data_IF_448534993844
#
_entry.id   IF_448534993844
#
_cell.length_a   1.000
_cell.length_b   1.000
_cell.length_c   1.000
_cell.angle_alpha   90.00
_cell.angle_beta   90.00
_cell.angle_gamma   90.00
#
_symmetry.space_group_name_H-M   'P 1'
#
loop_
_entity.id
_entity.type
_entity.pdbx_description
1 polymer ?
#
# COMPACT_ATOMS: atom_id res chain seq x y z
N UNK A 1 1.57 -4.82 7.05
CA UNK A 1 2.90 -4.48 6.82
C UNK A 1 3.28 -3.63 5.61
N UNK A 2 3.86 -2.36 5.93
CA UNK A 2 3.98 -1.65 4.82
C UNK A 2 5.59 -1.48 4.87
N UNK A 3 6.39 -1.56 4.22
CA UNK A 3 6.70 -1.75 2.38
C UNK A 3 7.15 -2.93 2.14
N UNK A 4 7.01 -4.31 3.10
CA UNK A 4 8.03 -5.36 2.85
C UNK A 4 7.20 -6.12 3.88
N UNK A 5 7.21 -7.16 3.64
CA UNK A 5 7.09 -8.34 4.43
C UNK A 5 7.57 -8.63 5.90
N UNK A 6 7.03 -8.31 6.82
CA UNK A 6 7.93 -8.38 8.46
C UNK A 6 8.36 -9.56 8.77
N UNK A 7 9.00 -9.81 9.71
CA UNK A 7 9.63 -10.82 10.22
C UNK A 7 8.97 -12.28 10.90
N UNK A 8 9.34 -13.12 10.52
CA UNK A 8 8.25 -14.33 11.14
C UNK A 8 8.22 -14.34 12.44
N UNK A 9 8.81 -14.01 13.53
CA UNK A 9 8.12 -13.57 14.78
C UNK A 9 7.30 -12.39 14.95
N UNK A 10 7.19 -11.80 14.02
CA UNK A 10 6.22 -10.41 13.87
C UNK A 10 4.83 -10.95 13.74
N UNK A 11 4.28 -11.73 12.84
CA UNK A 11 3.40 -12.67 12.54
C UNK A 11 2.76 -13.76 13.54
N UNK A 12 3.59 -14.49 14.09
CA UNK A 12 3.37 -15.35 15.57
C UNK A 12 3.11 -14.44 16.26
N UNK A 13 3.13 -13.39 16.83
CA UNK A 13 3.20 -12.34 17.51
C UNK A 13 1.61 -11.42 17.69
N UNK A 14 1.22 -11.37 15.93
CA UNK A 14 -0.11 -10.94 15.78
C UNK A 14 -0.72 -12.41 15.82
N UNK A 15 -0.64 -13.69 15.56
CA UNK A 15 -1.25 -14.94 15.52
C UNK A 15 -1.55 -14.92 17.13
N UNK A 16 -0.77 -14.81 17.76
CA UNK A 16 -1.20 -15.07 19.41
C UNK A 16 -1.99 -14.16 20.32
N UNK A 17 -1.58 -12.65 19.59
CA UNK A 17 -2.58 -11.09 20.55
C UNK A 17 -3.66 -11.33 19.07
N UNK A 18 -4.32 -11.70 18.28
CA UNK A 18 -5.89 -11.76 17.76
C UNK A 18 -5.40 -10.66 17.04
N UNK A 19 -4.07 -10.14 16.54
CA UNK A 19 -3.80 -8.75 15.40
C UNK A 19 -4.13 -9.38 13.63
N UNK A 20 -4.84 -8.53 13.16
CA UNK A 20 -5.60 -8.94 12.09
C UNK A 20 -4.36 -8.07 11.15
N UNK A 21 -3.76 -8.68 10.16
CA UNK A 21 -2.24 -8.33 9.33
C UNK A 21 -3.05 -8.37 7.26
N UNK A 22 -2.91 -6.93 7.09
CA UNK A 22 -2.73 -7.34 5.28
C UNK A 22 -1.13 -7.46 5.60
N UNK A 23 -0.72 -8.60 4.83
CA UNK A 23 0.75 -8.83 4.32
C UNK A 23 1.00 -8.43 3.22
N UNK A 24 2.32 -7.28 2.98
CA UNK A 24 2.37 -6.82 2.20
C UNK A 24 3.54 -7.21 1.18
N UNK A 25 3.91 -7.20 -0.44
CA UNK A 25 4.91 -7.43 -1.01
C UNK A 25 5.88 -6.18 -1.04
N UNK A 26 6.56 -6.58 -0.96
CA UNK A 26 8.10 -5.60 -1.33
C UNK A 26 8.34 -4.68 -2.72
N UNK A 27 7.15 -4.71 -3.38
CA UNK A 27 7.26 -4.24 -4.40
C UNK A 27 6.98 -2.47 -4.03
N UNK A 28 8.17 -1.98 -4.50
CA UNK A 28 8.17 -0.70 -4.00
C UNK A 28 8.83 0.55 -5.72
N UNK A 29 8.28 1.23 -6.09
CA UNK A 29 8.58 1.79 -7.64
C UNK A 29 8.21 3.36 -7.49
N UNK A 30 8.09 4.23 -6.11
CA UNK A 30 7.56 5.28 -6.39
C UNK A 30 9.01 5.95 -7.48
N UNK A 31 9.88 6.27 -6.63
CA UNK A 31 11.45 6.43 -7.41
C UNK A 31 11.53 6.58 -9.43
N UNK A 32 10.67 5.67 -9.57
CA UNK A 32 10.29 5.44 -11.11
C UNK A 32 9.91 6.63 -11.92
N UNK A 33 9.41 7.76 -11.34
CA UNK A 33 8.60 9.06 -11.38
C UNK A 33 9.78 9.74 -11.98
N UNK A 34 10.71 10.17 -10.96
CA UNK A 34 12.48 10.74 -12.21
C UNK A 34 12.47 10.21 -13.07
N UNK A 35 13.02 8.59 -13.27
CA UNK A 35 12.84 8.07 -14.57
C UNK A 35 12.01 8.31 -15.88
N UNK A 36 10.49 8.50 -15.60
CA UNK A 36 9.64 8.79 -16.37
C UNK A 36 9.85 10.11 -16.79
N UNK A 37 10.48 10.99 -15.75
CA UNK A 37 10.67 12.35 -16.42
C UNK A 37 11.32 12.93 -17.29
N UNK A 38 12.55 12.00 -16.91
CA UNK A 38 14.23 12.33 -17.76
C UNK A 38 13.24 11.82 -19.26
N UNK A 39 12.71 10.72 -19.09
CA UNK A 39 12.43 10.20 -20.15
C UNK A 39 11.22 10.60 -21.59
N UNK A 40 10.49 11.37 -20.22
CA UNK A 40 8.81 12.24 -21.44
C UNK A 40 9.08 13.55 -21.37
N UNK A 41 9.84 14.33 -20.21
CA UNK A 41 10.18 15.90 -20.12
C UNK A 41 9.43 15.88 -18.94
N UNK A 42 10.19 17.06 -18.32
CA UNK A 42 9.33 17.51 -16.18
C UNK A 42 7.60 17.79 -16.89
N UNK A 43 6.69 17.26 -16.48
CA UNK A 43 5.36 18.02 -16.50
C UNK A 43 4.72 17.52 -15.64
N UNK A 44 3.20 17.79 -15.98
CA UNK A 44 2.08 17.58 -14.51
C UNK A 44 1.54 15.69 -14.57
N UNK A 45 2.30 15.13 -16.09
CA UNK A 45 2.23 13.47 -15.64
C UNK A 45 3.36 12.94 -14.95
N UNK A 46 4.42 13.71 -14.05
CA UNK A 46 5.45 12.95 -13.78
C UNK A 46 4.97 11.70 -12.97
N UNK A 47 3.81 11.75 -12.45
CA UNK A 47 3.70 10.94 -11.36
C UNK A 47 3.00 9.63 -12.13
N UNK A 48 2.70 9.68 -12.74
CA UNK A 48 2.50 8.09 -13.82
C UNK A 48 3.77 7.02 -13.85
N UNK A 49 4.77 7.82 -13.86
CA UNK A 49 5.65 7.04 -14.11
C UNK A 49 6.33 5.82 -12.76
N UNK A 50 5.65 6.60 -11.91
CA UNK A 50 5.40 5.32 -10.63
C UNK A 50 5.01 3.63 -11.30
N UNK A 51 4.11 3.85 -12.37
CA UNK A 51 3.84 2.78 -12.86
C UNK A 51 4.55 1.95 -14.16
N UNK A 52 5.82 2.59 -14.40
CA UNK A 52 6.77 2.09 -15.29
C UNK A 52 7.01 0.49 -15.26
N UNK A 53 7.26 -0.06 -13.70
CA UNK A 53 7.93 -1.77 -13.54
C UNK A 53 5.92 -2.05 -13.33
N UNK A 54 5.34 -1.92 -13.48
CA UNK A 54 4.05 -2.18 -13.04
C UNK A 54 3.83 -3.14 -14.50
N UNK A 55 4.01 -1.72 -15.55
CA UNK A 55 3.50 -2.72 -17.34
C UNK A 55 4.89 -3.11 -18.05
N UNK A 56 6.22 -3.23 -17.19
CA UNK A 56 7.04 -3.76 -18.26
C UNK A 56 7.53 -4.98 -18.41
N UNK A 57 7.58 -5.64 -19.51
CA UNK A 57 7.55 -7.18 -19.08
C UNK A 57 9.04 -7.98 -18.60
N UNK A 58 9.53 -6.65 -18.60
CA UNK A 58 10.88 -7.04 -17.94
C UNK A 58 11.40 -7.50 -16.91
N UNK A 59 10.34 -7.09 -15.50
CA UNK A 59 10.30 -6.89 -14.37
C UNK A 59 9.01 -8.16 -14.00
N UNK A 60 7.99 -8.60 -15.08
CA UNK A 60 6.90 -9.53 -14.37
C UNK A 60 7.63 -10.30 -13.82
N UNK A 61 8.54 -11.39 -14.06
CA UNK A 61 9.67 -12.70 -13.50
C UNK A 61 9.58 -12.24 -11.55
N UNK A 62 10.32 -11.05 -12.01
CA UNK A 62 10.94 -10.56 -10.77
C UNK A 62 9.39 -10.36 -9.57
N UNK A 63 8.90 -9.60 -10.13
CA UNK A 63 7.60 -9.03 -9.45
C UNK A 63 6.40 -10.33 -9.12
N UNK A 64 6.32 -11.72 -9.88
CA UNK A 64 5.77 -12.89 -9.29
C UNK A 64 6.54 -13.55 -8.71
N UNK A 65 8.07 -13.57 -8.70
CA UNK A 65 8.45 -14.32 -7.91
C UNK A 65 8.75 -13.96 -6.19
N UNK A 66 8.43 -12.40 -6.12
CA UNK A 66 8.30 -11.91 -4.58
C UNK A 66 7.04 -12.50 -4.23
N UNK A 67 5.79 -12.05 -5.44
CA UNK A 67 4.59 -12.79 -4.80
C UNK A 67 4.34 -13.86 -4.09
N UNK A 68 4.88 -14.71 -5.09
CA UNK A 68 4.86 -16.52 -4.56
C UNK A 68 5.87 -16.59 -3.53
N UNK A 69 7.13 -15.73 -3.12
CA UNK A 69 7.63 -15.68 -1.95
C UNK A 69 7.02 -15.59 -0.81
N UNK A 70 5.79 -14.67 -0.98
CA UNK A 70 5.23 -13.89 0.21
C UNK A 70 4.49 -14.50 0.59
N UNK A 71 3.47 -15.46 -0.04
CA UNK A 71 2.17 -16.35 -0.35
C UNK A 71 2.38 -17.57 0.72
N UNK A 72 3.40 -18.00 -0.25
CA UNK A 72 4.33 -19.55 0.19
C UNK A 72 4.87 -19.38 1.48
N UNK A 73 5.34 -18.58 1.92
CA UNK A 73 6.09 -18.05 3.43
C UNK A 73 4.87 -18.08 4.58
N UNK A 74 4.03 -17.31 4.29
CA UNK A 74 2.82 -16.88 5.53
C UNK A 74 1.51 -17.55 5.27
N UNK A 75 1.42 -18.34 4.38
CA UNK A 75 -0.03 -18.92 3.34
C UNK A 75 -0.59 -19.28 5.42
N UNK A 76 0.43 -20.11 6.31
CA UNK A 76 -0.25 -20.81 7.60
C UNK A 76 -0.38 -20.10 8.71
N UNK A 77 -0.26 -18.17 8.41
CA UNK A 77 -0.68 -17.21 9.41
C UNK A 77 -2.09 -16.90 9.23
N UNK A 78 -2.71 -17.23 10.07
CA UNK A 78 -4.60 -17.53 10.61
C UNK A 78 -4.41 -15.51 10.75
N UNK A 79 -3.84 -14.75 11.26
CA UNK A 79 -3.41 -13.18 10.85
C UNK A 79 -3.79 -12.28 10.19
N UNK A 80 -3.02 -13.27 8.90
CA UNK A 80 -2.83 -12.89 7.45
C UNK A 80 -4.45 -12.54 7.11
N UNK A 81 -4.79 -11.44 6.92
CA UNK A 81 -6.34 -11.74 6.11
C UNK A 81 -6.15 -11.26 5.15
N UNK A 82 -5.37 -10.17 4.49
CA UNK A 82 -5.63 -10.37 3.46
C UNK A 82 -3.50 -10.16 2.75
N UNK A 83 -3.63 -10.64 1.06
CA UNK A 83 -2.31 -10.07 0.77
C UNK A 83 -2.40 -8.71 -0.43
N UNK A 84 -1.35 -8.20 0.33
CA UNK A 84 -1.21 -6.69 -0.67
C UNK A 84 0.00 -6.68 -1.62
N UNK A 85 -0.16 -6.71 -2.95
CA UNK A 85 0.62 -6.55 -4.30
C UNK A 85 2.10 -5.66 -4.04
N UNK A 86 1.64 -4.69 -3.05
CA UNK A 86 2.85 -3.60 -3.16
C UNK A 86 2.52 -2.05 -2.89
N UNK A 87 3.19 -1.26 -2.97
CA UNK A 87 3.06 0.14 -2.49
C UNK A 87 3.77 1.24 -3.56
N UNK A 88 3.00 2.17 -3.95
CA UNK A 88 3.04 3.43 -4.62
C UNK A 88 3.94 2.89 -6.15
N UNK A 89 3.49 1.52 -6.33
CA UNK A 89 4.20 1.45 -7.78
C UNK A 89 3.05 1.34 -9.35
N UNK A 90 2.25 2.07 -9.04
CA UNK A 90 1.29 1.79 -10.45
C UNK A 90 0.90 0.60 -10.84
N UNK A 91 -0.58 0.25 -11.43
CA UNK A 91 -1.16 -0.98 -11.97
C UNK A 91 -1.22 -0.74 -13.43
N UNK A 92 -0.92 -2.35 -13.74
CA UNK A 92 -0.45 -2.38 -15.46
C UNK A 92 -0.47 -4.12 -15.45
N UNK A 93 -0.06 -4.78 -16.29
CA UNK A 93 -0.15 -6.25 -16.66
C UNK A 93 1.01 -7.04 -15.56
N UNK A 94 2.15 -6.39 -15.33
CA UNK A 94 2.43 -7.28 -14.21
C UNK A 94 1.60 -7.15 -12.80
N UNK A 95 1.63 -6.58 -12.14
CA UNK A 95 0.58 -6.35 -11.04
C UNK A 95 -0.98 -7.66 -11.39
N UNK A 96 -1.79 -6.73 -13.01
CA UNK A 96 -2.60 -8.07 -12.77
C UNK A 96 -2.55 -9.27 -12.66
N UNK A 97 -0.90 -9.80 -13.24
CA UNK A 97 -0.98 -11.38 -13.08
C UNK A 97 0.24 -11.59 -11.67
N UNK A 98 0.18 -10.43 -11.11
CA UNK A 98 0.38 -10.70 -9.62
C UNK A 98 -0.55 -10.82 -8.68
N UNK A 99 -1.67 -10.46 -8.88
CA UNK A 99 -3.32 -10.60 -8.31
C UNK A 99 -3.81 -12.09 -8.50
N UNK A 100 -3.48 -12.59 -10.15
CA UNK A 100 -3.88 -13.62 -10.55
C UNK A 100 -3.24 -14.64 -10.17
N UNK A 101 -2.04 -14.79 -9.71
CA UNK A 101 -1.50 -15.56 -9.07
C UNK A 101 -1.41 -15.71 -7.33
N UNK A 102 -1.80 -14.66 -6.84
CA UNK A 102 -2.46 -14.78 -5.22
C UNK A 102 -3.53 -15.47 -5.53
N UNK A 103 -4.22 -15.50 -6.32
CA UNK A 103 -5.37 -16.16 -6.33
C UNK A 103 -5.30 -17.47 -6.74
N UNK A 104 -4.39 -17.61 -7.65
CA UNK A 104 -3.94 -19.17 -7.83
C UNK A 104 -3.23 -19.82 -6.76
N UNK A 105 -2.49 -19.40 -5.67
CA UNK A 105 -1.90 -19.71 -4.68
C UNK A 105 -2.60 -19.89 -3.28
N UNK A 106 -3.76 -18.34 -3.33
CA UNK A 106 -4.19 -18.87 -2.01
C UNK A 106 -5.89 -18.08 -2.39
N UNK A 107 -7.04 -18.77 -2.57
CA UNK A 107 -7.79 -18.33 -2.92
C UNK A 107 -9.25 -18.41 -1.82
N UNK A 108 -8.86 -18.20 0.03
CA UNK A 108 -9.45 -17.98 0.48
C UNK A 108 -9.17 -17.02 1.28
N UNK A 109 -8.34 -15.69 0.90
CA UNK A 109 -8.05 -14.32 0.95
C UNK A 109 -8.29 -13.11 0.23
N UNK A 110 -8.55 -12.14 0.47
CA UNK A 110 -8.75 -11.20 -0.12
C UNK A 110 -7.43 -10.41 -0.81
N UNK A 111 -7.43 -9.79 -2.28
CA UNK A 111 -6.26 -9.51 -2.67
C UNK A 111 -6.54 -7.79 -2.71
N UNK A 112 -5.52 -7.09 -2.55
CA UNK A 112 -5.51 -6.03 -1.84
C UNK A 112 -4.34 -5.27 -2.69
N UNK A 113 -4.89 -4.18 -3.37
CA UNK A 113 -3.78 -2.98 -3.80
C UNK A 113 -4.06 -1.51 -3.82
N UNK A 114 -3.11 -0.49 -3.14
CA UNK A 114 -3.69 0.79 -3.73
C UNK A 114 -3.53 1.84 -4.83
N UNK A 115 -2.74 0.89 -5.52
CA UNK A 115 -2.64 2.13 -6.75
C UNK A 115 -3.75 1.96 -7.80
N UNK A 116 -4.43 3.22 -8.17
CA UNK A 116 -5.24 3.93 -9.28
C UNK A 116 -4.46 4.06 -10.76
N UNK A 117 -2.75 4.73 -10.28
CA UNK A 117 -1.99 4.92 -11.58
C UNK A 117 -2.15 3.99 -12.68
N UNK A 118 -2.23 4.29 -13.75
CA UNK A 118 -2.00 3.31 -14.83
C UNK A 118 -1.24 4.15 -16.27
N UNK A 119 -0.42 3.58 -16.62
CA UNK A 119 0.32 3.43 -18.11
C UNK A 119 -1.31 2.77 -19.10
N UNK A 120 -1.21 2.14 -18.82
CA UNK A 120 -2.56 1.14 -19.94
C UNK A 120 -3.64 1.45 -19.38
N UNK A 121 -4.57 0.42 -19.97
CA UNK A 121 -6.10 -0.30 -20.30
C UNK A 121 -6.37 -1.03 -19.12
N UNK A 122 -5.15 -1.73 -18.68
CA UNK A 122 -5.22 -3.07 -17.51
C UNK A 122 -6.51 -3.05 -16.74
N UNK A 123 -7.57 -3.81 -16.20
CA UNK A 123 -8.25 -4.03 -15.80
C UNK A 123 -7.77 -4.50 -14.08
N UNK A 124 -8.85 -3.65 -13.20
CA UNK A 124 -8.43 -4.10 -12.03
C UNK A 124 -9.41 -5.13 -11.53
N UNK A 125 -9.87 -5.17 -12.46
CA UNK A 125 -11.39 -6.34 -11.87
C UNK A 125 -11.09 -7.66 -11.11
N UNK A 126 -9.99 -7.70 -10.88
CA UNK A 126 -9.26 -9.05 -10.25
C UNK A 126 -9.11 -8.77 -8.84
N UNK A 127 -9.26 -7.33 -8.76
CA UNK A 127 -8.41 -6.89 -7.21
C UNK A 127 -10.25 -7.00 -6.54
N UNK A 128 -10.05 -7.51 -4.99
CA UNK A 128 -11.17 -7.66 -4.02
C UNK A 128 -11.78 -6.00 -3.88
N UNK A 129 -10.87 -5.13 -3.53
CA UNK A 129 -10.94 -3.81 -2.88
C UNK A 129 -10.78 -3.11 -3.53
N UNK A 130 -10.91 -2.00 -3.24
CA UNK A 130 -10.66 -0.25 -3.89
C UNK A 130 -9.77 0.47 -2.61
N UNK A 131 -8.30 0.36 -2.98
CA UNK A 131 -7.57 1.18 -1.85
C UNK A 131 -7.43 2.07 -2.43
N UNK A 132 -7.13 3.41 -1.35
CA UNK A 132 -6.45 4.65 -1.62
C UNK A 132 -5.54 5.34 -1.06
N UNK A 133 -5.02 6.17 -0.99
CA UNK A 133 -4.26 6.42 0.14
C UNK A 133 -4.72 8.12 0.46
N UNK A 134 -4.86 9.11 1.64
CA UNK A 134 -5.12 9.98 2.25
C UNK A 134 -6.15 10.77 1.36
N UNK A 135 -7.06 10.49 0.97
CA UNK A 135 -8.65 10.34 0.45
C UNK A 135 -9.32 11.40 1.27
N UNK A 136 -9.31 12.55 1.35
CA UNK A 136 -10.65 13.24 2.00
C UNK A 136 -11.75 12.44 2.86
N UNK A 137 -12.25 12.58 3.44
CA UNK A 137 -13.76 11.94 4.22
C UNK A 137 -14.89 12.50 2.82
N UNK A 138 -14.72 13.40 2.49
CA UNK A 138 -15.55 14.26 1.15
C UNK A 138 -15.32 13.16 -0.17
N UNK A 139 -14.20 12.92 0.06
CA UNK A 139 -13.88 11.86 -1.53
C UNK A 139 -14.36 10.73 -1.65
N UNK A 140 -14.10 9.75 0.08
CA UNK A 140 -14.63 9.06 0.22
C UNK A 140 -15.88 9.12 0.28
N UNK A 141 -16.96 9.68 0.29
CA UNK A 141 -18.71 9.92 0.31
C UNK A 141 -18.97 9.91 -1.20
N UNK A 142 -18.13 11.01 -1.78
CA UNK A 142 -18.23 10.64 -3.39
C UNK A 142 -18.07 9.18 -3.87
N UNK A 143 -17.55 8.22 -3.29
CA UNK A 143 -17.11 6.78 -3.62
C UNK A 143 -18.30 6.21 -3.82
N UNK A 144 -19.24 6.25 -2.74
CA UNK A 144 -20.53 5.59 -2.50
C UNK A 144 -21.60 6.13 -3.77
N UNK A 145 -21.58 7.31 -4.17
CA UNK A 145 -22.11 7.37 -5.63
C UNK A 145 -21.78 6.53 -6.62
N UNK A 146 -20.71 6.10 -6.77
CA UNK A 146 -20.38 4.83 -8.06
C UNK A 146 -21.64 3.89 -8.00
N UNK A 147 -22.56 3.42 -8.38
CA UNK A 147 -23.36 2.74 -8.13
C UNK A 147 -22.94 1.61 -8.97
N UNK A 148 -22.29 1.44 -9.93
CA UNK A 148 -21.51 0.81 -10.54
C UNK A 148 -20.03 -0.14 -9.96
N UNK A 149 -19.69 0.72 -8.81
CA UNK A 149 -18.70 0.21 -7.71
C UNK A 149 -18.90 -0.43 -6.69
N UNK A 150 -18.86 -2.12 -6.46
CA UNK A 150 -19.76 -2.75 -5.44
C UNK A 150 -18.56 -2.92 -4.26
N UNK A 151 -17.14 -3.15 -4.92
CA UNK A 151 -16.00 -3.81 -4.01
C UNK A 151 -16.27 -2.61 -2.89
N UNK A 152 -15.69 -3.14 -1.81
CA UNK A 152 -15.27 -2.13 -0.50
C UNK A 152 -14.41 -1.51 -0.43
N UNK A 153 -14.27 -0.65 0.19
CA UNK A 153 -13.29 0.63 0.64
C UNK A 153 -12.30 0.58 0.96
N UNK A 154 -11.06 0.78 0.97
CA UNK A 154 -9.82 0.86 2.75
C UNK A 154 -9.37 2.33 1.75
N UNK A 155 -9.16 2.76 2.89
CA UNK A 155 -7.53 3.41 2.98
C UNK A 155 -6.03 2.60 3.69
N UNK A 156 -5.62 2.03 2.97
CA UNK A 156 -4.40 2.13 3.05
C UNK A 156 -3.16 2.78 3.69
N UNK A 157 -3.00 4.22 3.83
CA UNK A 157 -2.65 4.76 4.31
C UNK A 157 -3.83 6.10 4.68
N UNK A 158 -3.34 6.74 5.77
CA UNK A 158 -4.40 7.82 6.29
C UNK A 158 -3.65 8.64 6.95
N UNK A 159 -4.25 10.05 7.50
CA UNK A 159 -3.83 10.70 8.57
C UNK A 159 -2.14 10.82 9.50
N UNK A 160 -1.40 11.05 8.25
CA UNK A 160 0.20 10.85 7.97
C UNK A 160 0.54 12.01 9.62
N UNK A 161 1.07 11.25 9.96
CA UNK A 161 1.11 11.41 11.61
C UNK A 161 2.81 11.28 11.91
N UNK A 162 3.88 11.82 10.77
CA UNK A 162 5.19 11.96 10.85
C UNK A 162 5.15 13.35 11.26
N UNK A 163 6.00 13.91 12.77
CA UNK A 163 6.47 15.40 13.14
C UNK A 163 5.03 15.61 13.89
N UNK A 164 3.82 15.93 13.36
CA UNK A 164 2.85 16.55 13.99
C UNK A 164 1.80 15.77 14.26
N UNK A 165 1.35 15.33 15.18
CA UNK A 165 -0.06 14.37 14.74
C UNK A 165 -0.68 14.20 14.02
N UNK A 166 -1.42 13.29 13.87
CA UNK A 166 -2.74 13.54 13.00
C UNK A 166 -3.76 14.37 13.45
N UNK A 167 -4.60 14.47 12.44
CA UNK A 167 -5.36 15.34 12.66
C UNK A 167 -7.41 14.44 12.08
N UNK A 168 -8.01 14.95 12.46
CA UNK A 168 -9.34 14.77 11.34
C UNK A 168 -9.69 13.26 11.84
N UNK A 169 -9.16 12.56 13.13
CA UNK A 169 -9.37 11.23 13.31
C UNK A 169 -10.94 10.64 13.39
N UNK A 170 -11.57 11.33 14.16
CA UNK A 170 -12.80 11.85 14.67
C UNK A 170 -13.93 11.61 13.04
N UNK A 171 -13.31 12.51 12.27
CA UNK A 171 -14.21 12.53 11.28
C UNK A 171 -13.94 11.08 10.30
N UNK A 172 -12.58 10.55 10.08
CA UNK A 172 -12.92 9.74 9.43
C UNK A 172 -13.22 8.20 10.33
N UNK A 173 -13.12 8.39 11.46
CA UNK A 173 -14.10 7.70 12.00
C UNK A 173 -15.24 7.10 11.74
N UNK A 174 -16.25 8.35 11.78
CA UNK A 174 -17.37 8.69 11.25
C UNK A 174 -17.91 8.21 10.02
N UNK A 175 -16.86 8.46 9.47
CA UNK A 175 -16.65 8.37 7.79
C UNK A 175 -16.80 7.16 7.09
N UNK A 176 -16.20 6.32 8.03
CA UNK A 176 -15.92 4.63 7.67
C UNK A 176 -17.35 3.90 8.14
N UNK A 177 -17.83 4.59 9.46
CA UNK A 177 -19.31 3.78 10.41
C UNK A 177 -20.27 4.41 9.59
N UNK A 178 -20.56 5.12 8.33
CA UNK A 178 -21.21 5.72 7.92
C UNK A 178 -22.05 5.10 6.83
N UNK A 179 -21.33 4.05 6.31
CA UNK A 179 -21.18 2.66 5.35
C UNK A 179 -20.74 1.48 5.56
N UNK A 180 -21.79 0.24 5.54
CA UNK A 180 -20.96 -0.88 5.18
C UNK A 180 -19.99 -1.43 3.75
N UNK A 181 -20.32 -0.08 2.81
CA UNK A 181 -18.81 -0.19 1.86
C UNK A 181 -17.80 0.04 2.14
N UNK A 182 -17.10 0.94 3.19
CA UNK A 182 -15.91 1.22 4.05
C UNK A 182 -15.57 -0.10 4.71
N UNK A 183 -14.03 -0.35 4.55
CA UNK A 183 -13.38 -1.48 5.79
C UNK A 183 -12.88 -0.82 6.82
N UNK A 184 -12.94 0.63 6.37
CA UNK A 184 -11.66 1.83 7.73
C UNK A 184 -10.60 1.58 6.74
N UNK A 185 -9.70 2.20 7.67
CA UNK A 185 -8.11 2.00 7.12
C UNK A 185 -6.47 2.04 8.19
N UNK A 186 -5.67 2.31 7.63
CA UNK A 186 -4.21 2.04 8.63
C UNK A 186 -3.64 3.44 8.65
N UNK A 187 -3.59 3.96 9.71
CA UNK A 187 -2.84 5.30 9.84
C UNK A 187 -1.41 5.39 9.57
N UNK A 188 -0.91 6.64 8.87
CA UNK A 188 0.00 6.17 8.09
C UNK A 188 1.05 7.41 9.35
N UNK A 189 1.78 7.09 10.33
CA UNK A 189 2.11 5.53 10.81
C UNK A 189 1.99 5.50 12.27
N UNK A 190 2.38 4.17 12.89
CA UNK A 190 2.44 3.39 13.96
C UNK A 190 3.38 4.33 15.42
N UNK A 191 5.06 4.23 14.70
CA UNK A 191 5.89 5.18 14.97
C UNK A 191 7.00 5.82 14.36
N UNK A 192 7.69 6.79 13.94
CA UNK A 192 8.55 7.50 13.71
C UNK A 192 9.66 6.57 13.65
N UNK A 193 10.49 6.39 12.40
CA UNK A 193 11.87 5.37 12.21
C UNK A 193 12.56 6.00 12.03
N UNK A 194 12.97 7.36 12.83
CA UNK A 194 13.72 8.48 12.79
C UNK A 194 14.48 7.62 14.65
N UNK A 195 15.82 8.02 14.01
CA UNK A 195 16.70 7.85 15.18
C UNK A 195 17.53 9.31 15.24
N UNK A 196 17.85 9.35 16.61
CA UNK A 196 18.86 10.36 17.07
C UNK A 196 20.65 10.07 16.75
N UNK A 197 20.93 11.23 16.11
CA UNK A 197 22.50 10.96 15.29
C UNK A 197 23.14 12.25 16.47
N UNK A 198 22.41 13.03 16.69
CA UNK A 198 23.11 14.11 17.66
C UNK A 198 22.51 14.96 17.97
N UNK A 199 23.43 16.38 17.98
CA UNK A 199 22.69 17.31 18.00
C UNK A 199 23.60 18.09 16.96
N UNK A 200 22.05 19.52 16.84
CA UNK A 200 22.57 20.47 16.35
C UNK A 200 23.21 20.92 16.97
N UNK A 201 23.66 22.66 16.04
CA UNK A 201 24.59 23.67 16.75
C UNK A 201 23.89 24.09 18.11
N UNK A 202 22.87 24.44 17.76
CA UNK A 202 22.20 25.00 18.74
C UNK A 202 21.67 24.11 19.80
N UNK A 203 21.83 23.17 20.12
CA UNK A 203 21.45 22.08 20.64
C UNK A 203 20.38 21.42 21.30
N UNK A 204 19.91 20.91 19.77
CA UNK A 204 18.42 20.47 19.22
C UNK A 204 18.79 18.71 19.10
N UNK A 205 18.13 18.12 19.36
CA UNK A 205 18.35 16.99 18.33
C UNK A 205 18.58 16.59 17.00
N UNK A 206 19.19 16.32 16.57
CA UNK A 206 19.59 15.77 14.81
C UNK A 206 18.75 14.43 14.66
N UNK A 207 17.64 14.40 13.84
CA UNK A 207 17.66 12.82 13.66
C UNK A 207 18.00 12.55 12.22
N UNK A 208 17.98 11.09 12.06
CA UNK A 208 18.47 10.63 10.78
C UNK A 208 17.31 9.78 10.56
N UNK A 209 16.88 9.74 9.19
CA UNK A 209 15.35 8.81 9.03
C UNK A 209 16.05 7.37 7.90
N UNK A 210 15.57 6.58 7.37
CA UNK A 210 16.40 5.42 6.27
C UNK A 210 17.53 6.01 5.43
N UNK A 211 18.48 5.29 5.35
CA UNK A 211 19.79 5.91 4.54
C UNK A 211 20.46 6.77 4.76
N UNK A 212 20.01 7.76 6.24
CA UNK A 212 21.20 8.56 6.99
C UNK A 212 22.08 7.69 7.36
N UNK A 213 22.15 6.41 7.85
CA UNK A 213 23.50 5.85 8.25
C UNK A 213 23.91 4.28 7.66
#
# INVERSE_FOLDING_TARGET
TSHYPNSPLFYQLCDQYGLYVIDENDMESHGCVEVYNDLTGYGSDGYRGIALLASDERFKKAILDRIEALVTRDYNRPCVVMWSLGNESGYGTNMRAAAELVKKLDDTRLVHYESTLKLDETSDDVLDLVSEMYTSTENMMKYLEKEEETRPFILCEYCHAMGNGPGDLEDYHQTFHSSERFCGGFIWEWSDHSVILGETPDGKPKYGYGGDW
#
